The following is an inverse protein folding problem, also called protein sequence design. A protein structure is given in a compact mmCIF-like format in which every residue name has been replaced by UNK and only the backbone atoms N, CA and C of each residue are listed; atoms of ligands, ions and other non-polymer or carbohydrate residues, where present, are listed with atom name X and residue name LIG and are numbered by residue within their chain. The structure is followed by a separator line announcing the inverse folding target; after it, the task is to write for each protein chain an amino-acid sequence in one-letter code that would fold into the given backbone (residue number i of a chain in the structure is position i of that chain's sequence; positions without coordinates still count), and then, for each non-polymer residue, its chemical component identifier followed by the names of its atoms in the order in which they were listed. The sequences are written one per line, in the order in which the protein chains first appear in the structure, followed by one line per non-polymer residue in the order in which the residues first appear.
data_IF_036158205306
#
_entry.id   IF_036158205306
#
_cell.length_a   1.000
_cell.length_b   1.000
_cell.length_c   1.000
_cell.angle_alpha   90.00
_cell.angle_beta   90.00
_cell.angle_gamma   90.00
#
_symmetry.space_group_name_H-M   'P 1'
#
loop_
_entity.id
_entity.type
_entity.pdbx_description
1 polymer ?
#
# COMPACT_ATOMS: atom_id res chain seq x y z
N UNK A 1 -30.69 -7.34 7.20
CA UNK A 1 -29.23 -6.26 7.88
C UNK A 1 -29.61 -5.05 7.84
N UNK A 2 -29.13 -3.84 8.97
CA UNK A 2 -29.55 -2.66 8.71
C UNK A 2 -28.92 -1.89 7.84
N UNK A 3 -29.17 -1.02 7.07
CA UNK A 3 -28.89 -0.28 6.09
C UNK A 3 -27.73 0.33 6.42
N UNK A 4 -26.19 -0.24 5.94
CA UNK A 4 -25.10 0.56 5.78
C UNK A 4 -25.05 2.01 5.44
N UNK A 5 -24.43 2.98 6.08
CA UNK A 5 -24.29 4.26 6.14
C UNK A 5 -23.84 4.73 4.57
N UNK A 6 -23.14 3.61 3.85
CA UNK A 6 -22.38 3.67 2.43
C UNK A 6 -22.77 2.79 1.57
N UNK A 7 -22.79 2.56 0.45
CA UNK A 7 -22.90 1.86 -0.62
C UNK A 7 -21.63 1.05 -0.72
N UNK A 8 -21.15 -0.44 -0.22
CA UNK A 8 -20.24 -1.01 -0.87
C UNK A 8 -20.21 -1.08 -2.29
N UNK A 9 -20.75 -1.18 -3.53
CA UNK A 9 -20.87 -1.11 -4.95
C UNK A 9 -20.53 0.43 -5.43
N UNK A 10 -20.33 1.01 -4.72
CA UNK A 10 -19.72 2.60 -4.88
C UNK A 10 -18.01 2.58 -4.75
N UNK A 11 -17.67 1.56 -3.74
CA UNK A 11 -16.18 1.16 -3.49
C UNK A 11 -15.53 1.28 -4.84
N UNK A 12 -14.26 1.52 -4.70
CA UNK A 12 -12.86 1.23 -5.86
C UNK A 12 -12.56 -0.25 -5.30
N UNK A 13 -12.82 -1.16 -5.71
CA UNK A 13 -12.68 -2.54 -4.99
C UNK A 13 -10.86 -3.08 -5.74
N UNK A 14 -10.84 -2.41 -6.59
CA UNK A 14 -9.30 -2.71 -7.69
C UNK A 14 -8.22 -1.78 -6.93
N UNK A 15 -8.42 -0.76 -6.13
CA UNK A 15 -7.62 0.32 -5.10
C UNK A 15 -7.49 -0.64 -4.07
N UNK A 16 -8.59 -1.13 -3.14
CA UNK A 16 -8.32 -1.70 -2.38
C UNK A 16 -7.80 -2.80 -2.48
N UNK A 17 -7.39 -3.63 -3.35
CA UNK A 17 -7.00 -4.92 -3.31
C UNK A 17 -5.50 -4.51 -3.90
N UNK A 18 -5.12 -3.86 -4.44
CA UNK A 18 -3.76 -3.07 -4.64
C UNK A 18 -3.18 -2.70 -3.50
N UNK A 19 -3.83 -2.32 -2.65
CA UNK A 19 -3.45 -1.61 -1.48
C UNK A 19 -3.09 -2.39 -0.29
N UNK A 20 -4.41 -3.36 0.03
CA UNK A 20 -4.19 -4.52 0.73
C UNK A 20 -3.01 -5.57 0.08
N UNK A 21 -2.96 -5.92 -0.73
CA UNK A 21 -1.64 -6.41 -1.09
C UNK A 21 -0.29 -5.75 -0.96
N UNK A 22 -0.32 -4.48 -0.73
CA UNK A 22 0.83 -3.75 -0.70
C UNK A 22 1.29 -4.00 1.21
N UNK A 23 0.02 -3.70 2.03
CA UNK A 23 -0.24 -3.86 3.11
C UNK A 23 0.30 -5.30 3.55
N UNK A 24 -0.39 -6.56 3.19
CA UNK A 24 0.46 -8.03 3.15
C UNK A 24 1.63 -8.25 3.03
N UNK A 25 2.56 -7.59 1.90
CA UNK A 25 4.01 -7.75 1.92
C UNK A 25 4.79 -7.01 3.07
N UNK A 26 4.06 -5.39 3.51
CA UNK A 26 4.76 -4.86 4.31
C UNK A 26 4.55 -5.85 5.88
N UNK A 27 3.28 -6.00 5.82
CA UNK A 27 3.79 -6.99 7.17
C UNK A 27 4.30 -8.12 7.40
N UNK A 28 4.75 -8.97 6.14
CA UNK A 28 5.66 -10.08 5.91
C UNK A 28 7.05 -9.69 6.53
N UNK A 29 7.59 -8.19 6.22
CA UNK A 29 9.29 -7.68 6.09
C UNK A 29 8.91 -7.33 7.62
N UNK A 30 8.00 -6.70 8.11
CA UNK A 30 8.29 -6.17 9.19
C UNK A 30 8.41 -7.33 10.61
N UNK A 31 7.47 -8.39 10.03
CA UNK A 31 7.27 -9.91 11.09
C UNK A 31 8.74 -10.26 10.83
N UNK A 32 9.31 -10.68 9.83
CA UNK A 32 10.68 -11.18 9.48
C UNK A 32 11.97 -10.36 10.36
N UNK A 33 11.69 -8.59 10.39
CA UNK A 33 12.26 -7.69 10.85
C UNK A 33 12.70 -8.15 12.27
N UNK A 34 11.39 -8.32 12.97
CA UNK A 34 10.87 -8.13 14.70
C UNK A 34 11.52 -9.48 14.99
N UNK A 35 11.68 -10.11 14.46
CA UNK A 35 12.56 -11.58 15.40
C UNK A 35 13.87 -11.81 15.61
N UNK A 36 14.45 -10.57 15.17
CA UNK A 36 16.16 -10.07 15.47
C UNK A 36 16.51 -9.08 16.81
N UNK A 37 17.70 -8.55 16.53
CA UNK A 37 17.93 -7.39 17.54
C UNK A 37 16.89 -6.05 17.31
N UNK A 38 16.20 -5.77 18.00
CA UNK A 38 15.07 -4.66 17.84
C UNK A 38 15.66 -3.61 17.33
N UNK A 39 17.01 -2.86 17.70
CA UNK A 39 17.66 -1.86 17.21
C UNK A 39 18.04 -1.76 15.41
N UNK A 40 18.83 -3.08 15.27
CA UNK A 40 18.83 -3.49 13.74
C UNK A 40 17.68 -3.38 12.87
N UNK A 41 16.77 -4.03 13.90
CA UNK A 41 14.92 -4.46 13.35
C UNK A 41 14.55 -2.84 12.71
N UNK A 42 14.43 -1.68 13.83
CA UNK A 42 14.20 -0.20 13.54
C UNK A 42 14.81 0.31 12.26
N UNK A 43 16.30 -0.26 12.18
CA UNK A 43 17.14 0.05 11.08
C UNK A 43 17.02 -0.32 9.72
N UNK A 44 16.42 -1.41 9.56
CA UNK A 44 16.04 -2.25 8.61
C UNK A 44 15.05 -1.68 8.61
N UNK A 45 13.95 -1.96 8.82
CA UNK A 45 12.31 -1.18 8.80
C UNK A 45 12.32 0.25 7.93
N UNK A 46 13.02 1.31 8.63
CA UNK A 46 13.29 2.30 7.84
C UNK A 46 14.22 2.38 6.73
N UNK A 47 14.63 1.59 5.90
CA UNK A 47 15.04 1.34 5.05
C UNK A 47 14.66 0.19 4.32
N UNK A 48 13.78 -0.73 4.56
CA UNK A 48 12.77 -1.07 3.28
C UNK A 48 12.32 -0.35 3.26
N UNK A 49 11.35 0.68 4.31
CA UNK A 49 10.58 1.61 3.83
C UNK A 49 10.64 2.63 3.10
N UNK A 50 11.70 3.52 2.79
CA UNK A 50 12.46 4.15 2.03
C UNK A 50 12.38 3.38 0.79
N UNK A 51 13.02 2.02 0.13
CA UNK A 51 13.30 1.55 -1.13
C UNK A 51 11.72 1.28 -1.42
N UNK A 52 10.99 0.79 -0.73
CA UNK A 52 9.35 0.57 -0.97
C UNK A 52 8.99 1.62 -1.33
N UNK A 53 8.78 3.06 -0.83
CA UNK A 53 8.33 4.10 -0.92
C UNK A 53 8.88 4.79 -2.19
N UNK A 54 10.35 4.93 -2.75
CA UNK A 54 10.87 4.96 -3.89
C UNK A 54 10.14 4.18 -5.18
N UNK A 55 10.46 2.92 -4.86
CA UNK A 55 10.03 2.22 -5.91
C UNK A 55 8.39 2.34 -6.08
N UNK A 56 7.46 2.67 -5.21
CA UNK A 56 5.94 2.80 -4.87
C UNK A 56 6.35 4.16 -6.22
N UNK A 57 6.20 5.13 -5.39
CA UNK A 57 6.50 6.35 -6.15
C UNK A 57 6.25 6.80 -7.26
N UNK A 58 7.76 6.42 -7.74
CA UNK A 58 8.40 6.52 -8.82
C UNK A 58 8.00 5.99 -9.95
N UNK A 59 7.94 4.19 -9.65
CA UNK A 59 7.54 3.42 -10.84
C UNK A 59 6.07 2.62 -11.13
N UNK A 60 5.50 2.28 -9.44
CA UNK A 60 4.78 1.37 -9.50
C UNK A 60 3.41 2.53 -9.55
N UNK A 61 2.82 3.19 -8.71
CA UNK A 61 1.98 4.14 -8.70
C UNK A 61 1.13 4.73 -9.55
N UNK A 62 2.23 4.74 -11.10
CA UNK A 62 1.76 5.45 -12.59
C UNK A 62 1.02 4.03 -12.90
N UNK A 63 1.24 2.88 -12.94
CA UNK A 63 0.98 1.73 -13.33
C UNK A 63 -0.18 1.13 -12.44
N UNK A 64 -0.67 1.16 -11.19
CA UNK A 64 -1.25 0.72 -10.27
C UNK A 64 -2.54 1.66 -10.50
N UNK A 65 -2.17 2.70 -10.53
CA UNK A 65 -3.84 3.47 -10.82
C UNK A 65 -3.48 4.50 -12.21
N UNK A 66 -4.74 4.36 -13.12
CA UNK A 66 -4.56 5.04 -14.43
C UNK A 66 -4.70 6.53 -13.82
N UNK A 67 -3.50 7.26 -14.61
CA UNK A 67 -4.09 8.93 -14.61
C UNK A 67 -5.58 9.30 -14.55
N UNK A 68 -5.81 9.77 -13.49
CA UNK A 68 -7.25 10.68 -14.01
C UNK A 68 -7.61 11.15 -15.43
N UNK A 69 -9.07 10.66 -15.97
CA UNK A 69 -8.69 11.51 -17.18
C UNK A 69 -9.04 12.53 -16.99
N UNK A 70 -8.52 13.52 -17.84
CA UNK A 70 -7.85 15.05 -17.99
C UNK A 70 -8.91 15.59 -17.85
N UNK A 71 -9.31 16.56 -17.35
CA UNK A 71 -10.40 17.84 -17.32
C UNK A 71 -11.24 17.87 -18.69
N UNK A 72 -12.25 18.09 -19.31
CA UNK A 72 -13.19 18.45 -20.14
C UNK A 72 -12.43 19.54 -20.29
N UNK A 73 -12.44 20.28 -21.42
CA UNK A 73 -11.80 21.47 -21.91
C UNK A 73 -12.71 22.16 -22.17
#
# INVERSE_FOLDING_TARGET
MPELPFDLATVNWNDVGILAGIAFLAAIVGNIVAFGNRFIGAILTAVFFAVFYVAWHYWLEGMAFPPAAAPPV
#
